data_IF_038403111750
#
_entry.id   IF_038403111750
#
_cell.length_a   1.000
_cell.length_b   1.000
_cell.length_c   1.000
_cell.angle_alpha   90.00
_cell.angle_beta   90.00
_cell.angle_gamma   90.00
#
_symmetry.space_group_name_H-M   'P 1'
#
loop_
_entity.id
_entity.type
_entity.pdbx_description
1 polymer ?
#
# COMPACT_ATOMS: atom_id res chain seq x y z
N UNK A 1 -17.29 -34.57 65.44
CA UNK A 1 -15.92 -34.46 65.78
C UNK A 1 -15.40 -32.42 65.55
N UNK A 2 -14.55 -32.13 66.43
CA UNK A 2 -14.69 -30.50 66.73
C UNK A 2 -13.83 -29.88 65.82
N UNK A 3 -14.34 -28.86 64.95
CA UNK A 3 -13.34 -27.90 63.92
C UNK A 3 -12.24 -27.44 65.04
N UNK A 4 -11.23 -27.21 64.45
CA UNK A 4 -9.96 -26.89 64.94
C UNK A 4 -9.60 -25.96 63.37
N UNK A 5 -9.93 -24.47 64.30
CA UNK A 5 -9.40 -23.50 63.04
C UNK A 5 -8.47 -23.07 63.47
N UNK A 6 -7.33 -23.40 62.81
CA UNK A 6 -6.12 -22.94 62.85
C UNK A 6 -5.94 -21.62 62.29
N UNK A 7 -5.86 -20.95 63.33
CA UNK A 7 -5.25 -19.24 63.09
C UNK A 7 -3.90 -19.29 61.91
N UNK A 8 -4.57 -19.53 60.64
CA UNK A 8 -3.29 -19.17 59.80
C UNK A 8 -2.87 -17.72 59.87
N UNK A 9 -1.25 -17.17 60.63
CA UNK A 9 -1.52 -15.95 60.28
C UNK A 9 -1.70 -15.51 58.79
N UNK A 10 -2.43 -13.95 58.78
CA UNK A 10 -2.74 -13.52 57.33
C UNK A 10 -1.99 -13.05 57.08
N UNK A 11 -1.52 -13.50 55.60
CA UNK A 11 -0.35 -13.48 54.38
C UNK A 11 -1.29 -12.02 53.97
N UNK A 12 -2.30 -11.48 53.90
CA UNK A 12 -2.81 -10.52 53.60
C UNK A 12 -1.13 -9.23 53.60
N UNK A 13 -1.34 -8.61 54.79
CA UNK A 13 -0.69 -7.50 54.90
C UNK A 13 0.69 -7.35 53.79
N UNK A 14 1.28 -8.51 53.57
CA UNK A 14 2.41 -8.92 52.95
C UNK A 14 2.45 -9.14 51.70
N UNK A 15 1.03 -9.22 51.60
CA UNK A 15 0.79 -9.46 49.97
C UNK A 15 0.25 -8.29 49.52
N UNK A 16 -0.41 -7.23 50.32
CA UNK A 16 -0.96 -5.74 49.98
C UNK A 16 0.50 -5.42 49.54
N UNK A 17 1.21 -4.96 50.57
CA UNK A 17 2.68 -4.53 50.33
C UNK A 17 3.47 -4.78 48.88
N UNK A 18 3.70 -5.68 49.03
CA UNK A 18 4.27 -6.39 47.47
C UNK A 18 3.76 -5.55 46.59
N UNK A 19 2.17 -5.68 46.28
CA UNK A 19 1.74 -5.56 45.18
C UNK A 19 1.62 -3.59 45.50
N UNK A 20 1.54 -2.96 46.41
CA UNK A 20 1.94 -1.48 46.27
C UNK A 20 2.99 -1.22 45.92
N UNK A 21 4.07 -1.73 46.09
CA UNK A 21 5.69 -2.07 46.09
C UNK A 21 5.85 -1.95 44.02
N UNK A 22 4.84 -2.87 43.98
CA UNK A 22 5.34 -3.31 42.23
C UNK A 22 4.37 -2.08 41.32
N UNK A 23 3.46 -1.49 41.71
CA UNK A 23 3.20 -0.50 40.93
C UNK A 23 3.53 0.26 40.99
N UNK A 24 4.43 1.08 41.93
CA UNK A 24 4.82 1.94 42.46
C UNK A 24 6.00 2.04 41.43
N UNK A 25 6.96 0.96 41.53
CA UNK A 25 8.27 0.60 40.91
C UNK A 25 7.81 1.31 39.36
N UNK A 26 6.44 0.35 39.05
CA UNK A 26 6.16 0.29 37.18
C UNK A 26 5.96 1.52 37.39
N UNK A 27 4.86 2.88 37.74
CA UNK A 27 5.02 3.95 37.75
C UNK A 27 6.25 4.94 37.68
N UNK A 28 6.69 4.63 38.44
CA UNK A 28 8.99 5.20 38.26
C UNK A 28 9.13 5.07 37.15
N UNK A 29 8.78 3.81 36.56
CA UNK A 29 9.85 3.26 35.75
C UNK A 29 9.35 3.97 34.47
N UNK A 30 8.02 4.03 34.04
CA UNK A 30 7.19 4.75 33.14
C UNK A 30 7.42 6.19 33.32
N UNK A 31 7.30 6.74 34.04
CA UNK A 31 8.02 8.19 34.51
C UNK A 31 9.31 8.19 33.95
N UNK A 32 10.08 7.51 34.29
CA UNK A 32 11.70 7.44 34.10
C UNK A 32 11.52 7.35 32.35
N UNK A 33 10.89 6.59 31.86
CA UNK A 33 11.36 5.91 30.67
C UNK A 33 10.48 7.42 29.68
N UNK A 34 9.09 7.76 30.06
CA UNK A 34 8.85 8.96 29.81
C UNK A 34 9.67 10.10 29.75
N UNK A 35 10.32 10.39 31.07
CA UNK A 35 11.27 11.49 30.43
C UNK A 35 12.80 11.09 30.02
N UNK A 36 12.99 9.80 29.55
CA UNK A 36 14.16 9.86 28.86
C UNK A 36 13.64 9.88 27.29
N UNK A 37 12.54 9.47 26.86
CA UNK A 37 11.84 9.51 25.12
C UNK A 37 12.01 11.28 25.50
N UNK A 38 11.02 12.44 26.86
CA UNK A 38 11.11 13.65 26.18
C UNK A 38 12.83 14.26 26.84
N UNK A 39 13.48 13.96 27.10
CA UNK A 39 14.89 14.28 27.17
C UNK A 39 15.50 13.59 25.66
N UNK A 40 15.57 12.50 25.28
CA UNK A 40 15.91 12.60 23.60
C UNK A 40 15.30 13.39 22.91
N UNK A 41 13.73 13.59 22.92
CA UNK A 41 13.00 15.02 22.22
C UNK A 41 13.87 16.32 21.96
N UNK A 42 13.86 16.30 23.43
CA UNK A 42 14.17 17.83 23.40
C UNK A 42 15.83 17.92 23.36
N UNK A 43 16.77 16.95 23.89
CA UNK A 43 18.45 16.72 23.61
C UNK A 43 18.11 17.05 22.01
N UNK A 44 16.95 16.56 21.11
CA UNK A 44 17.15 17.03 19.97
C UNK A 44 16.68 18.22 19.47
N UNK A 45 16.58 19.18 20.05
CA UNK A 45 16.42 20.59 19.76
C UNK A 45 17.09 21.34 20.36
N UNK A 46 18.69 20.68 20.51
CA UNK A 46 19.44 21.31 21.11
C UNK A 46 20.99 21.40 20.55
N UNK A 47 21.09 21.99 19.15
CA UNK A 47 22.46 22.13 18.56
C UNK A 47 23.53 21.51 18.82
N UNK A 48 23.06 20.12 18.19
CA UNK A 48 24.08 19.15 18.17
C UNK A 48 24.24 18.62 16.56
N UNK A 49 24.98 19.37 15.71
CA UNK A 49 25.49 18.90 14.50
C UNK A 49 26.97 17.69 14.60
N UNK A 50 25.81 16.85 15.59
CA UNK A 50 26.89 15.34 15.11
C UNK A 50 27.09 15.34 13.60
N UNK A 51 28.15 15.09 13.03
CA UNK A 51 28.20 14.77 11.30
C UNK A 51 27.72 13.72 11.37
N UNK A 52 26.44 13.72 10.58
CA UNK A 52 25.62 12.67 10.37
C UNK A 52 26.80 11.24 9.38
N UNK A 53 27.35 10.29 10.15
CA UNK A 53 27.75 9.21 9.72
C UNK A 53 27.43 8.65 8.40
N UNK A 54 26.36 8.98 8.06
CA UNK A 54 25.41 8.71 6.38
C UNK A 54 26.64 8.65 5.62
N UNK A 55 26.86 7.51 5.08
CA UNK A 55 27.24 7.65 3.34
C UNK A 55 26.00 7.86 2.39
N UNK A 56 25.76 9.35 1.70
CA UNK A 56 24.35 9.67 1.09
C UNK A 56 24.90 9.11 -0.55
N UNK A 57 24.16 8.56 -1.31
CA UNK A 57 23.94 8.05 -2.52
C UNK A 57 23.13 9.13 -3.32
N UNK A 58 23.28 9.73 -4.14
CA UNK A 58 22.58 11.03 -4.94
C UNK A 58 21.68 9.46 -5.97
N UNK A 59 20.23 9.94 -5.90
CA UNK A 59 19.31 9.12 -6.49
C UNK A 59 19.36 10.04 -7.89
N UNK A 60 19.26 8.70 -8.85
CA UNK A 60 18.68 9.16 -10.11
C UNK A 60 19.32 9.93 -11.30
N UNK A 61 20.64 9.73 -10.47
CA UNK A 61 22.44 10.33 -11.96
C UNK A 61 21.81 10.03 -13.18
N UNK A 62 21.83 10.53 -14.18
CA UNK A 62 21.55 10.10 -15.50
C UNK A 62 22.52 8.73 -15.94
N UNK A 63 23.01 8.00 -16.60
CA UNK A 63 24.17 7.22 -17.03
C UNK A 63 24.52 7.65 -17.65
N UNK A 64 25.57 8.64 -17.50
CA UNK A 64 26.47 8.87 -19.04
C UNK A 64 27.50 7.63 -19.62
N UNK A 65 27.36 7.88 -20.79
CA UNK A 65 27.56 6.17 -21.88
C UNK A 65 29.15 6.53 -21.46
N UNK A 66 29.66 5.88 -20.49
CA UNK A 66 30.68 4.91 -20.38
C UNK A 66 30.65 3.75 -21.00
N UNK A 67 30.95 3.55 -22.47
CA UNK A 67 31.36 2.98 -22.96
C UNK A 67 30.93 0.90 -23.41
N UNK A 68 29.95 0.96 -22.04
CA UNK A 68 29.62 -0.48 -21.84
C UNK A 68 27.97 -0.53 -22.05
N UNK A 69 27.35 -1.56 -22.71
CA UNK A 69 26.37 -2.08 -22.46
C UNK A 69 25.62 -2.02 -20.90
N UNK A 70 25.05 -1.07 -20.15
CA UNK A 70 24.55 -1.30 -18.75
C UNK A 70 23.95 -2.50 -18.37
N UNK A 71 23.99 -3.38 -17.42
CA UNK A 71 23.38 -4.18 -16.75
C UNK A 71 21.81 -3.69 -16.26
N UNK A 72 20.97 -3.98 -16.96
CA UNK A 72 19.23 -3.68 -16.59
C UNK A 72 19.09 -5.45 -15.68
N UNK A 73 18.60 -4.75 -14.28
CA UNK A 73 18.24 -5.96 -13.57
C UNK A 73 16.36 -6.50 -13.95
N UNK A 74 17.16 -7.76 -14.19
CA UNK A 74 15.98 -8.53 -14.78
C UNK A 74 15.72 -9.66 -13.73
N UNK A 75 14.97 -11.01 -14.05
CA UNK A 75 14.58 -11.82 -13.25
C UNK A 75 15.56 -13.25 -13.52
N UNK A 76 16.91 -12.91 -14.23
CA UNK A 76 17.91 -13.81 -13.78
C UNK A 76 19.40 -13.27 -12.95
N UNK A 77 18.73 -11.80 -13.07
CA UNK A 77 19.97 -11.22 -12.26
C UNK A 77 20.19 -11.88 -10.65
N UNK A 78 21.15 -12.18 -10.30
CA UNK A 78 21.96 -12.78 -9.16
C UNK A 78 22.82 -11.95 -8.65
N UNK A 79 22.83 -12.06 -7.21
CA UNK A 79 24.45 -11.54 -6.30
C UNK A 79 25.42 -12.52 -6.23
N UNK A 80 26.86 -12.06 -6.69
CA UNK A 80 27.67 -13.10 -6.42
C UNK A 80 27.79 -13.50 -5.21
N UNK A 81 27.97 -11.79 -4.54
CA UNK A 81 28.57 -11.73 -3.09
C UNK A 81 27.24 -11.31 -2.14
N UNK A 82 26.76 -11.38 -1.10
CA UNK A 82 26.12 -10.63 -0.20
C UNK A 82 26.67 -10.23 1.28
N UNK A 83 26.91 -8.68 1.01
CA UNK A 83 27.49 -7.99 1.77
C UNK A 83 27.18 -7.74 2.91
N UNK A 84 27.38 -7.25 4.71
CA UNK A 84 26.54 -6.64 5.48
C UNK A 84 26.16 -4.72 5.01
N UNK A 85 25.38 -5.00 5.26
CA UNK A 85 24.93 -3.44 4.71
C UNK A 85 25.18 -2.08 5.17
N UNK A 86 25.98 -1.62 4.09
CA UNK A 86 27.28 -0.38 4.53
C UNK A 86 26.77 0.71 5.37
N UNK A 87 24.88 1.02 5.48
CA UNK A 87 24.26 2.20 6.02
C UNK A 87 24.42 3.24 5.39
N UNK A 88 24.58 3.45 3.60
CA UNK A 88 24.32 3.72 3.18
C UNK A 88 22.95 4.23 2.78
N UNK A 89 22.46 5.66 2.65
CA UNK A 89 21.15 6.16 2.28
C UNK A 89 20.88 6.93 0.91
N UNK A 90 19.46 7.13 0.71
CA UNK A 90 19.05 7.91 -0.23
C UNK A 90 19.46 9.65 -0.07
N UNK A 91 20.63 10.44 -0.75
CA UNK A 91 20.37 11.77 -0.62
C UNK A 91 19.65 12.62 -1.18
N UNK A 92 18.51 12.65 -0.27
CA UNK A 92 17.13 13.58 -1.19
C UNK A 92 16.60 14.65 0.29
N UNK A 93 16.75 15.57 -0.47
CA UNK A 93 16.88 17.00 0.54
C UNK A 93 15.29 17.07 0.75
N UNK A 94 14.95 18.00 1.87
CA UNK A 94 13.37 18.69 1.80
C UNK A 94 13.34 19.52 0.90
N UNK A 95 12.65 19.56 -0.51
CA UNK A 95 12.29 20.76 -1.14
C UNK A 95 11.99 21.63 -0.52
N UNK A 96 11.27 21.82 0.57
CA UNK A 96 10.46 22.94 1.29
C UNK A 96 11.55 23.54 2.63
N UNK A 97 12.92 22.54 2.91
CA UNK A 97 13.62 23.11 4.07
C UNK A 97 14.08 24.27 4.29
N UNK A 98 13.72 25.22 3.27
CA UNK A 98 14.31 26.56 3.56
C UNK A 98 12.75 27.32 3.00
N UNK A 99 11.42 27.04 3.09
CA UNK A 99 10.58 27.77 3.65
C UNK A 99 9.50 27.07 4.36
N UNK A 100 9.49 27.33 5.70
CA UNK A 100 8.45 26.15 6.51
C UNK A 100 7.48 27.16 6.38
N UNK A 101 6.34 26.15 5.47
CA UNK A 101 5.31 26.94 5.26
C UNK A 101 4.62 27.59 6.43
N UNK A 102 3.72 28.86 5.73
CA UNK A 102 2.86 29.89 6.43
C UNK A 102 1.72 28.79 6.80
N UNK A 103 1.77 28.35 8.61
CA UNK A 103 0.45 27.50 8.61
C UNK A 103 -0.87 28.56 7.77
N UNK A 104 -1.28 28.07 7.12
CA UNK A 104 -2.58 28.45 6.15
C UNK A 104 -3.38 27.78 7.01
N UNK A 105 -4.68 28.58 7.41
CA UNK A 105 -5.37 28.24 8.46
C UNK A 105 -6.26 26.69 7.67
N UNK A 106 -6.18 26.03 8.31
CA UNK A 106 -6.97 24.30 7.23
C UNK A 106 -8.24 24.78 7.30
N UNK A 107 -8.74 25.59 6.27
CA UNK A 107 -10.48 25.16 6.49
C UNK A 107 -10.74 24.08 6.69
N UNK A 108 -11.45 23.80 7.72
CA UNK A 108 -11.96 22.66 7.89
C UNK A 108 -12.62 21.95 6.72
N UNK A 109 -12.05 20.95 6.11
CA UNK A 109 -11.92 20.18 4.95
C UNK A 109 -12.39 18.82 6.08
N UNK A 110 -13.45 18.09 5.24
CA UNK A 110 -13.66 16.75 5.78
C UNK A 110 -12.76 15.80 5.73
N UNK A 111 -12.12 15.25 6.66
CA UNK A 111 -11.55 13.90 6.15
C UNK A 111 -12.60 13.29 5.50
N UNK A 112 -12.48 12.29 4.63
CA UNK A 112 -13.22 11.74 3.77
C UNK A 112 -12.49 10.21 4.07
N UNK A 113 -11.45 9.91 4.56
CA UNK A 113 -10.48 8.96 4.57
C UNK A 113 -11.43 8.06 6.43
N UNK A 114 -11.99 8.84 6.75
CA UNK A 114 -12.50 8.69 8.28
C UNK A 114 -14.15 8.64 8.03
N UNK A 115 -14.35 7.52 8.09
CA UNK A 115 -15.57 6.92 7.94
C UNK A 115 -16.20 5.32 8.51
N UNK A 116 -17.15 5.13 7.90
CA UNK A 116 -18.09 4.00 8.01
C UNK A 116 -18.08 2.76 7.15
N UNK A 117 -18.47 1.79 6.95
CA UNK A 117 -19.51 0.94 6.09
C UNK A 117 -20.44 1.15 6.31
N UNK A 118 -21.65 1.63 5.33
CA UNK A 118 -23.15 1.22 5.19
C UNK A 118 -23.25 0.34 4.03
N UNK A 119 -24.05 -0.51 4.30
CA UNK A 119 -24.61 -1.41 3.48
C UNK A 119 -25.89 -0.74 2.42
N UNK A 120 -25.89 -0.57 1.39
CA UNK A 120 -26.65 0.11 0.21
C UNK A 120 -27.46 -0.79 -0.61
N UNK A 121 -28.50 -1.19 -0.19
CA UNK A 121 -29.62 -1.75 -1.21
C UNK A 121 -30.33 -0.99 -2.43
N UNK A 122 -30.18 -0.04 -2.55
CA UNK A 122 -30.34 0.52 -3.81
C UNK A 122 -29.91 0.03 -4.81
N UNK A 123 -30.77 0.68 -6.04
CA UNK A 123 -30.56 -0.15 -7.33
C UNK A 123 -29.53 0.03 -7.92
N UNK A 124 -28.57 1.24 -7.43
CA UNK A 124 -27.30 1.78 -7.69
C UNK A 124 -26.15 0.77 -7.36
N UNK A 125 -26.45 -0.06 -6.81
CA UNK A 125 -25.32 -0.45 -6.17
C UNK A 125 -25.07 -1.99 -6.38
N UNK A 126 -24.72 -3.00 -6.88
CA UNK A 126 -22.93 -2.11 -7.19
C UNK A 126 -22.82 -1.46 -8.00
N UNK A 127 -21.87 -0.77 -8.19
CA UNK A 127 -21.86 0.23 -9.32
C UNK A 127 -21.54 -0.16 -10.77
N UNK A 128 -21.00 -1.43 -11.12
CA UNK A 128 -21.26 -2.42 -12.19
C UNK A 128 -21.50 -3.58 -11.70
N UNK A 129 -21.52 -4.24 -12.83
CA UNK A 129 -21.68 -5.83 -12.55
C UNK A 129 -20.30 -6.31 -13.33
N UNK A 130 -20.03 -7.29 -12.41
CA UNK A 130 -18.87 -8.64 -13.42
C UNK A 130 -19.24 -8.68 -14.51
N UNK A 131 -19.68 -9.28 -14.69
CA UNK A 131 -20.37 -10.38 -15.97
C UNK A 131 -20.60 -8.80 -17.30
N UNK A 132 -20.61 -7.58 -16.99
CA UNK A 132 -21.04 -6.63 -17.75
C UNK A 132 -19.61 -6.51 -18.23
N UNK A 133 -18.66 -6.33 -17.27
CA UNK A 133 -17.05 -5.98 -17.54
C UNK A 133 -15.83 -7.04 -18.44
N UNK A 134 -15.51 -6.71 -19.88
CA UNK A 134 -14.90 -8.22 -20.86
C UNK A 134 -13.37 -7.75 -20.49
N UNK A 135 -13.28 -6.69 -19.62
CA UNK A 135 -11.70 -6.38 -19.26
C UNK A 135 -11.69 -7.33 -17.92
N UNK A 136 -12.52 -7.99 -17.68
CA UNK A 136 -12.59 -8.32 -16.07
C UNK A 136 -10.85 -9.40 -15.91
N UNK A 137 -10.60 -9.64 -14.70
CA UNK A 137 -9.36 -10.31 -14.46
C UNK A 137 -10.13 -11.89 -14.23
N UNK A 138 -9.41 -12.57 -13.78
CA UNK A 138 -9.79 -14.27 -14.12
C UNK A 138 -9.28 -14.56 -12.31
N UNK A 139 -8.19 -13.49 -11.88
CA UNK A 139 -7.82 -13.20 -10.54
C UNK A 139 -8.93 -12.43 -9.57
N UNK A 140 -9.65 -11.44 -10.10
CA UNK A 140 -10.40 -10.77 -9.26
C UNK A 140 -12.00 -11.07 -9.34
N UNK A 141 -12.35 -12.17 -10.71
CA UNK A 141 -13.52 -12.00 -11.05
C UNK A 141 -14.03 -13.47 -10.16
N UNK A 142 -14.37 -12.76 -8.81
CA UNK A 142 -15.25 -14.11 -8.24
C UNK A 142 -16.48 -14.90 -8.17
N UNK A 143 -17.05 -14.08 -8.96
CA UNK A 143 -18.53 -14.31 -9.04
C UNK A 143 -18.64 -15.72 -10.49
N UNK A 144 -17.60 -15.30 -11.17
CA UNK A 144 -17.48 -16.11 -12.41
C UNK A 144 -16.52 -17.44 -11.80
N UNK A 145 -15.87 -17.59 -10.54
CA UNK A 145 -15.26 -17.91 -10.56
C UNK A 145 -15.83 -19.26 -8.79
N UNK A 146 -17.51 -18.84 -9.19
CA UNK A 146 -18.17 -19.54 -8.04
C UNK A 146 -18.51 -18.80 -6.74
N UNK A 147 -18.22 -17.46 -6.60
CA UNK A 147 -18.72 -16.60 -5.11
C UNK A 147 -19.98 -16.65 -5.33
N UNK A 148 -20.90 -17.02 -4.39
CA UNK A 148 -22.55 -16.48 -4.42
C UNK A 148 -23.13 -15.72 -3.44
N UNK A 149 -22.16 -15.37 -2.02
CA UNK A 149 -22.58 -14.16 -1.71
C UNK A 149 -22.16 -13.32 -2.42
N UNK A 150 -23.21 -12.34 -2.45
CA UNK A 150 -22.59 -10.92 -2.96
C UNK A 150 -23.19 -9.52 -2.86
N UNK A 151 -23.87 -10.11 -1.33
CA UNK A 151 -23.56 -8.91 -0.02
C UNK A 151 -22.35 -8.00 -0.16
N UNK A 152 -21.48 -8.64 -0.10
CA UNK A 152 -20.11 -7.49 -0.14
C UNK A 152 -19.82 -6.88 -1.18
N UNK A 153 -20.69 -6.61 -2.25
CA UNK A 153 -20.47 -6.06 -3.42
C UNK A 153 -21.09 -4.47 -3.06
N UNK A 154 -22.10 -4.52 -1.79
CA UNK A 154 -23.76 -3.29 -2.20
C UNK A 154 -22.70 -2.30 -0.46
N UNK A 155 -21.76 -3.03 -0.23
CA UNK A 155 -21.06 -1.61 1.07
C UNK A 155 -20.12 -0.55 0.27
N UNK A 156 -21.28 0.60 0.25
CA UNK A 156 -20.68 2.11 0.48
C UNK A 156 -19.86 2.64 1.44
N UNK A 157 -19.07 3.08 1.76
CA UNK A 157 -18.16 3.71 2.14
C UNK A 157 -18.89 5.30 2.62
N UNK A 158 -19.02 5.36 4.00
CA UNK A 158 -19.55 6.85 4.24
C UNK A 158 -18.34 7.88 5.16
N UNK A 159 -17.84 8.60 4.98
CA UNK A 159 -17.04 9.66 5.56
C UNK A 159 -18.35 10.24 7.01
N UNK A 160 -17.80 10.31 8.28
CA UNK A 160 -18.17 10.71 9.26
C UNK A 160 -18.83 12.11 8.92
N UNK A 161 -18.04 13.12 8.58
CA UNK A 161 -18.29 14.29 8.73
C UNK A 161 -18.89 14.95 7.37
N UNK A 162 -18.69 14.25 6.66
CA UNK A 162 -19.42 14.82 4.86
C UNK A 162 -19.95 13.37 4.22
N UNK A 163 -20.19 13.91 2.97
CA UNK A 163 -20.60 13.19 1.91
C UNK A 163 -19.63 13.15 0.61
N UNK A 164 -19.37 11.41 0.43
CA UNK A 164 -18.50 11.38 -0.95
C UNK A 164 -19.41 11.96 -2.38
N UNK A 165 -18.87 12.28 -2.80
CA UNK A 165 -19.08 12.49 -4.12
C UNK A 165 -19.88 11.58 -5.17
N UNK A 166 -21.14 11.16 -5.85
CA UNK A 166 -21.55 10.22 -6.52
C UNK A 166 -21.01 10.01 -7.51
N UNK A 167 -20.59 8.75 -7.80
CA UNK A 167 -20.16 8.13 -8.72
C UNK A 167 -20.68 8.47 -10.08
N UNK A 168 -19.93 9.02 -11.53
CA UNK A 168 -20.45 9.52 -12.49
C UNK A 168 -19.18 9.43 -13.33
N UNK A 169 -19.58 8.05 -14.24
CA UNK A 169 -18.26 7.47 -15.45
C UNK A 169 -18.36 8.85 -16.68
N UNK A 170 -19.41 9.49 -16.96
CA UNK A 170 -19.25 10.43 -17.73
C UNK A 170 -18.49 11.64 -17.15
N UNK A 171 -18.38 11.79 -16.13
CA UNK A 171 -17.95 13.24 -15.70
C UNK A 171 -16.39 12.44 -15.45
N UNK A 172 -16.51 11.77 -14.82
CA UNK A 172 -14.75 11.25 -14.53
C UNK A 172 -13.98 11.13 -16.04
N UNK A 173 -15.00 10.68 -17.36
CA UNK A 173 -14.24 11.06 -18.85
C UNK A 173 -13.76 11.95 -19.37
N UNK A 174 -15.14 13.05 -18.83
CA UNK A 174 -14.65 14.68 -18.59
C UNK A 174 -13.54 15.24 -18.34
N UNK A 175 -13.13 14.63 -16.76
CA UNK A 175 -11.61 14.93 -16.18
C UNK A 175 -10.82 14.43 -16.82
N UNK A 176 -11.15 13.21 -17.49
CA UNK A 176 -9.45 12.39 -17.88
C UNK A 176 -9.19 12.62 -19.60
N UNK A 177 -10.51 13.77 -20.15
CA UNK A 177 -10.69 14.11 -21.51
C UNK A 177 -8.93 15.01 -22.03
N UNK A 178 -8.42 14.10 -22.81
CA UNK A 178 -7.05 14.19 -23.57
C UNK A 178 -6.01 14.06 -22.22
N UNK A 179 -6.07 13.52 -21.76
CA UNK A 179 -5.55 12.65 -20.50
C UNK A 179 -5.06 11.32 -20.43
N UNK A 180 -3.96 10.75 -19.96
CA UNK A 180 -3.63 9.65 -19.46
C UNK A 180 -3.28 9.57 -18.27
N UNK A 181 -4.61 8.49 -17.43
CA UNK A 181 -4.52 8.31 -15.80
C UNK A 181 -3.42 6.56 -16.00
N UNK A 182 -2.55 7.12 -15.32
CA UNK A 182 -1.52 5.63 -15.15
C UNK A 182 -1.66 5.19 -13.45
N UNK A 183 -2.04 3.95 -13.11
CA UNK A 183 -1.50 3.14 -12.26
C UNK A 183 0.04 2.21 -12.10
N UNK A 184 0.50 2.98 -10.85
CA UNK A 184 1.69 2.31 -11.32
C UNK A 184 2.24 1.13 -10.03
N UNK A 185 2.41 -0.03 -10.01
CA UNK A 185 2.62 -0.50 -8.72
C UNK A 185 2.45 -1.89 -8.90
N UNK A 186 2.02 -2.25 -7.89
CA UNK A 186 2.01 -4.29 -7.64
C UNK A 186 0.29 -4.80 -7.70
N UNK A 187 0.24 -5.89 -7.90
CA UNK A 187 -1.09 -6.45 -8.00
C UNK A 187 -2.08 -5.87 -7.96
N UNK A 188 -2.08 -4.86 -6.40
CA UNK A 188 -2.98 -4.26 -5.95
C UNK A 188 -3.62 -3.46 -6.73
N UNK A 189 -2.54 -1.92 -6.96
CA UNK A 189 -2.54 -1.30 -7.63
C UNK A 189 -3.40 -1.82 -9.16
N UNK A 190 -3.00 -3.06 -9.75
CA UNK A 190 -3.68 -3.29 -10.89
C UNK A 190 -5.26 -4.33 -10.64
N UNK A 191 -5.62 -4.10 -9.78
CA UNK A 191 -6.64 -4.49 -8.99
C UNK A 191 -7.69 -3.02 -9.29
N UNK A 192 -7.12 -1.96 -8.77
CA UNK A 192 -7.73 -0.84 -8.52
C UNK A 192 -7.76 -0.21 -9.92
N UNK A 193 -6.82 -0.68 -10.85
CA UNK A 193 -6.98 -0.28 -12.09
C UNK A 193 -8.35 -1.27 -12.78
N UNK A 194 -7.87 -2.17 -12.92
CA UNK A 194 -9.41 -2.77 -13.41
C UNK A 194 -10.57 -2.75 -13.48
N UNK A 195 -10.73 -2.34 -11.65
CA UNK A 195 -12.29 -1.67 -11.12
C UNK A 195 -12.77 -0.52 -12.31
N UNK A 196 -11.40 0.43 -12.63
CA UNK A 196 -11.60 1.80 -13.23
C UNK A 196 -12.37 1.33 -14.11
N UNK A 197 -11.15 1.18 -15.07
CA UNK A 197 -11.62 0.35 -16.24
C UNK A 197 -13.18 -0.53 -16.18
N UNK A 198 -13.38 -0.91 -15.66
CA UNK A 198 -15.16 -2.04 -15.31
C UNK A 198 -15.55 -0.83 -14.82
N UNK A 199 -15.55 0.21 -14.20
CA UNK A 199 -16.24 1.55 -14.18
C UNK A 199 -16.98 2.66 -14.77
N UNK A 200 -15.95 2.54 -16.14
CA UNK A 200 -15.93 3.28 -16.82
C UNK A 200 -16.02 2.87 -18.54
N UNK A 201 -15.97 1.03 -18.75
CA UNK A 201 -15.94 1.24 -20.22
C UNK A 201 -17.53 1.17 -20.36
N UNK A 202 -18.26 0.97 -19.63
CA UNK A 202 -19.50 0.69 -20.18
C UNK A 202 -20.46 1.95 -21.21
N UNK A 203 -19.65 3.26 -20.56
CA UNK A 203 -20.18 4.51 -21.28
C UNK A 203 -19.72 4.78 -22.69
N UNK A 204 -18.63 4.15 -22.90
CA UNK A 204 -18.21 4.06 -24.42
C UNK A 204 -18.02 3.10 -25.54
N UNK A 205 -18.51 3.59 -26.42
CA UNK A 205 -19.04 2.59 -27.99
C UNK A 205 -18.12 1.30 -27.88
N UNK A 206 -18.43 0.48 -28.18
CA UNK A 206 -17.45 -0.93 -28.23
C UNK A 206 -16.84 -0.54 -29.33
N UNK A 207 -16.82 -0.47 -30.60
CA UNK A 207 -15.96 -0.08 -31.93
C UNK A 207 -15.06 1.19 -30.97
N UNK A 208 -14.94 2.23 -30.40
CA UNK A 208 -14.21 3.40 -30.11
C UNK A 208 -13.45 3.22 -28.66
N UNK A 209 -13.45 1.65 -28.27
CA UNK A 209 -12.42 1.12 -27.06
C UNK A 209 -11.47 0.53 -27.90
N UNK A 210 -10.48 0.47 -26.92
CA UNK A 210 -9.36 -0.91 -27.05
C UNK A 210 -8.79 -0.85 -25.70
N UNK A 211 -8.09 -2.09 -25.42
CA UNK A 211 -7.23 -2.81 -24.22
C UNK A 211 -6.09 -3.58 -25.55
N UNK A 212 -4.64 -2.73 -24.73
CA UNK A 212 -3.63 -3.16 -25.44
C UNK A 212 -3.46 -4.98 -25.11
N UNK A 213 -2.17 -5.70 -25.50
CA UNK A 213 -1.97 -6.98 -25.08
C UNK A 213 -1.77 -6.40 -23.15
N UNK A 214 -1.83 -7.74 -22.54
CA UNK A 214 -1.02 -7.50 -21.12
C UNK A 214 0.31 -7.82 -21.53
N UNK A 215 1.13 -6.50 -20.62
CA UNK A 215 2.88 -6.13 -20.68
C UNK A 215 3.03 -5.78 -19.51
N UNK A 216 4.51 -5.01 -19.93
CA UNK A 216 4.75 -4.22 -18.18
C UNK A 216 3.96 -3.18 -18.41
N UNK A 217 3.09 -2.37 -19.48
CA UNK A 217 2.27 -1.03 -19.38
C UNK A 217 0.96 -1.77 -20.07
N UNK A 218 0.11 -1.70 -19.62
CA UNK A 218 -1.52 -2.03 -20.27
C UNK A 218 -1.99 -0.75 -20.37
N UNK A 219 -2.80 -0.77 -21.44
CA UNK A 219 -3.38 0.60 -21.62
C UNK A 219 -4.80 0.51 -22.63
N UNK A 220 -5.96 0.95 -21.24
CA UNK A 220 -6.88 1.10 -21.87
C UNK A 220 -7.23 2.32 -22.68
N UNK A 221 -8.22 2.31 -23.46
CA UNK A 221 -7.99 3.85 -24.67
C UNK A 221 -9.76 4.23 -24.86
N UNK A 222 -10.16 5.34 -24.87
CA UNK A 222 -11.33 5.74 -25.27
C UNK A 222 -11.68 6.66 -26.02
N UNK A 223 -11.54 6.67 -27.43
CA UNK A 223 -11.77 7.09 -28.47
C UNK A 223 -12.15 8.56 -28.22
N UNK A 224 -13.63 8.85 -27.95
CA UNK A 224 -14.70 9.62 -27.75
C UNK A 224 -13.68 10.90 -26.60
N UNK A 225 -13.27 10.00 -26.15
CA UNK A 225 -12.79 11.31 -24.75
C UNK A 225 -11.54 11.68 -25.08
N UNK A 226 -10.85 11.10 -26.41
CA UNK A 226 -8.98 11.11 -26.36
C UNK A 226 -8.41 10.68 -25.23
N UNK A 227 -8.63 10.05 -24.28
CA UNK A 227 -8.25 9.49 -23.26
C UNK A 227 -7.77 7.97 -22.96
N UNK A 228 -6.78 8.21 -21.68
CA UNK A 228 -6.52 6.85 -21.26
C UNK A 228 -6.36 6.45 -20.01
N UNK A 229 -7.05 4.74 -20.06
CA UNK A 229 -6.57 4.68 -18.58
C UNK A 229 -5.19 3.33 -18.30
N UNK A 230 -4.40 3.51 -17.64
CA UNK A 230 -3.06 3.13 -18.23
C UNK A 230 -3.12 2.27 -16.78
N UNK A 231 -2.24 0.94 -17.04
CA UNK A 231 -1.39 0.09 -15.45
C UNK A 231 0.14 -0.11 -15.91
N UNK A 232 0.59 0.39 -15.19
CA UNK A 232 2.30 0.39 -15.11
C UNK A 232 2.83 -0.77 -13.91
N UNK A 233 3.43 -2.17 -14.26
CA UNK A 233 4.05 -2.85 -13.35
C UNK A 233 5.26 -2.19 -13.30
N UNK A 234 5.45 -1.47 -11.86
CA UNK A 234 6.53 -0.94 -11.14
C UNK A 234 6.42 -1.41 -9.50
N UNK A 235 6.54 -2.64 -9.36
CA UNK A 235 6.11 -2.70 -7.66
C UNK A 235 6.67 -2.70 -6.71
N UNK A 236 8.69 -1.93 -6.53
CA UNK A 236 8.94 -1.89 -6.06
C UNK A 236 9.19 -0.16 -6.74
N UNK A 237 8.49 0.82 -7.02
CA UNK A 237 9.23 2.19 -7.72
C UNK A 237 10.29 1.96 -8.30
N UNK A 238 11.50 1.52 -7.71
CA UNK A 238 13.05 1.45 -8.70
C UNK A 238 12.82 0.31 -9.09
N UNK A 239 14.49 0.21 -9.78
CA UNK A 239 14.57 -1.05 -10.81
C UNK A 239 14.56 -2.30 -10.10
N UNK A 240 14.45 -2.96 -10.42
CA UNK A 240 14.38 -4.82 -9.55
C UNK A 240 14.88 -5.54 -10.93
N UNK A 241 14.65 -6.83 -10.01
CA UNK A 241 14.77 -8.33 -10.82
C UNK A 241 13.37 -8.37 -10.55
N UNK A 242 12.22 -7.97 -10.15
CA UNK A 242 10.65 -7.88 -10.01
C UNK A 242 10.21 -7.13 -10.79
N UNK A 243 10.34 -7.01 -12.04
CA UNK A 243 10.04 -5.95 -13.27
C UNK A 243 9.29 -6.90 -14.15
N UNK A 244 8.92 -7.98 -14.16
CA UNK A 244 9.06 -9.05 -15.59
C UNK A 244 7.23 -9.25 -14.92
N UNK A 245 6.45 -8.77 -15.74
CA UNK A 245 4.96 -8.59 -15.50
C UNK A 245 4.36 -10.04 -15.07
N UNK A 246 4.83 -10.91 -15.51
CA UNK A 246 4.83 -12.18 -15.39
C UNK A 246 5.16 -13.30 -14.62
N UNK A 247 6.65 -13.21 -14.68
CA UNK A 247 7.51 -13.59 -14.25
C UNK A 247 8.44 -12.97 -12.77
N UNK A 248 7.53 -12.61 -12.03
CA UNK A 248 8.43 -11.43 -11.04
C UNK A 248 8.28 -12.68 -9.57
N UNK A 249 7.83 -13.43 -9.67
CA UNK A 249 8.09 -14.17 -8.30
C UNK A 249 9.62 -15.32 -8.08
N UNK A 250 10.70 -14.47 -7.54
CA UNK A 250 11.44 -14.79 -7.27
C UNK A 250 11.71 -15.31 -5.78
N UNK A 251 12.64 -15.72 -5.47
CA UNK A 251 13.18 -16.15 -4.21
C UNK A 251 14.29 -14.97 -3.45
N UNK A 252 15.03 -14.56 -4.26
CA UNK A 252 15.42 -13.41 -3.68
C UNK A 252 14.93 -11.96 -4.31
N UNK A 253 15.16 -11.15 -3.96
CA UNK A 253 14.66 -9.47 -4.06
C UNK A 253 15.50 -8.90 -3.98
N UNK A 254 16.27 -8.27 -5.27
CA UNK A 254 16.75 -7.51 -5.72
C UNK A 254 16.72 -6.41 -6.18
N UNK A 255 16.73 -4.92 -5.42
CA UNK A 255 16.52 -3.60 -5.79
C UNK A 255 17.65 -2.92 -6.20
N UNK A 256 17.73 -1.99 -6.82
CA UNK A 256 18.79 -0.68 -7.46
C UNK A 256 17.70 0.67 -6.72
N UNK A 257 18.23 0.53 -5.11
CA UNK A 257 17.68 1.69 -4.56
C UNK A 257 17.75 2.95 -5.03
N UNK A 258 18.58 3.27 -5.87
CA UNK A 258 19.15 4.75 -6.61
C UNK A 258 18.72 4.98 -7.81
N UNK A 259 17.91 4.51 -8.31
CA UNK A 259 17.54 4.32 -9.99
C UNK A 259 15.87 4.17 -10.05
N UNK A 260 14.93 4.97 -9.84
CA UNK A 260 13.66 5.68 -10.62
C UNK A 260 13.52 5.42 -12.55
N UNK A 261 14.83 5.99 -13.14
CA UNK A 261 14.58 6.57 -14.31
C UNK A 261 14.04 5.27 -15.04
N UNK A 262 14.56 4.13 -15.51
CA UNK A 262 13.90 3.29 -16.19
C UNK A 262 12.31 3.00 -15.84
N UNK A 263 11.70 3.25 -14.89
CA UNK A 263 10.58 3.13 -14.92
C UNK A 263 9.56 4.68 -15.06
N UNK A 264 10.30 5.59 -14.75
CA UNK A 264 9.73 7.16 -14.93
C UNK A 264 9.86 7.75 -15.82
N UNK A 265 10.52 7.01 -17.21
CA UNK A 265 11.32 7.15 -19.02
C UNK A 265 9.55 7.22 -19.26
N UNK A 266 8.76 6.10 -18.74
CA UNK A 266 7.50 5.46 -19.15
C UNK A 266 6.07 6.30 -18.29
N UNK A 267 6.26 6.39 -17.15
CA UNK A 267 5.20 7.34 -16.25
C UNK A 267 5.21 9.46 -16.40
N UNK A 268 6.70 9.57 -16.88
CA UNK A 268 7.20 10.92 -16.64
C UNK A 268 6.10 11.73 -17.73
N UNK A 269 5.13 10.92 -18.83
CA UNK A 269 4.12 11.11 -20.01
C UNK A 269 2.78 11.00 -19.65
N UNK A 270 2.77 10.88 -18.40
CA UNK A 270 1.37 10.46 -18.09
C UNK A 270 0.92 12.24 -17.18
N UNK A 271 -0.60 12.27 -17.90
CA UNK A 271 -0.94 13.47 -16.62
C UNK A 271 -1.40 13.14 -15.53
N UNK A 272 -2.01 11.97 -14.84
CA UNK A 272 -2.47 11.75 -13.43
C UNK A 272 -2.00 10.22 -12.92
N UNK A 273 -0.98 9.91 -11.98
CA UNK A 273 -0.34 8.59 -11.52
C UNK A 273 -0.69 8.46 -10.45
N UNK A 274 -1.08 6.82 -10.37
CA UNK A 274 -1.36 6.72 -8.59
C UNK A 274 -0.50 5.89 -8.80
N UNK A 275 0.31 5.89 -7.41
CA UNK A 275 1.31 4.42 -7.42
C UNK A 275 0.96 3.99 -5.88
N UNK A 276 1.49 3.09 -5.87
CA UNK A 276 1.19 2.38 -4.53
C UNK A 276 2.64 0.93 -4.88
N UNK A 277 3.25 0.58 -3.60
CA UNK A 277 4.17 -0.50 -3.38
C UNK A 277 4.49 -1.18 -2.42
N UNK A 278 3.26 -0.85 -1.38
CA UNK A 278 3.16 -1.52 -0.18
C UNK A 278 3.74 -2.96 0.04
N UNK A 279 2.67 -3.90 -0.67
CA UNK A 279 2.55 -5.47 -0.56
C UNK A 279 3.66 -6.26 -1.20
N UNK A 280 4.82 -5.32 -2.17
CA UNK A 280 6.10 -5.80 -2.19
C UNK A 280 7.17 -5.75 -1.10
N UNK A 281 6.85 -4.88 0.04
CA UNK A 281 7.64 -5.05 0.92
C UNK A 281 7.61 -5.70 2.25
N UNK A 282 6.66 -6.43 2.76
CA UNK A 282 6.51 -7.22 3.18
C UNK A 282 7.19 -8.67 3.56
N UNK A 283 8.39 -8.59 3.11
CA UNK A 283 9.31 -9.77 3.09
C UNK A 283 10.22 -9.34 4.14
N UNK A 284 10.61 -10.38 4.89
CA UNK A 284 11.76 -9.53 6.17
C UNK A 284 13.34 -9.18 5.27
N UNK A 285 13.75 -9.25 4.27
CA UNK A 285 15.21 -8.69 3.94
C UNK A 285 15.06 -8.39 2.09
N UNK A 286 15.68 -7.38 1.63
CA UNK A 286 15.87 -7.33 0.39
C UNK A 286 17.06 -6.98 -0.14
N UNK A 287 17.99 -7.39 -0.87
CA UNK A 287 19.41 -6.88 -1.79
C UNK A 287 19.40 -5.60 -2.41
N UNK A 288 20.29 -4.99 -1.66
CA UNK A 288 20.49 -3.42 -2.45
C UNK A 288 21.75 -4.28 -3.68
N UNK A 289 21.50 -3.10 -5.16
CA UNK A 289 22.39 -3.37 -6.16
C UNK A 289 22.54 -1.62 -5.98
N UNK A 290 23.48 -1.29 -5.65
CA UNK A 290 24.38 0.34 -5.80
C UNK A 290 24.45 0.58 -7.19
N UNK A 291 23.85 1.55 -8.30
CA UNK A 291 24.26 1.58 -9.87
C UNK A 291 25.75 1.91 -9.73
N UNK A 292 26.55 2.75 -8.77
CA UNK A 292 28.06 2.85 -8.78
C UNK A 292 29.30 1.76 -8.51
N UNK A 293 28.45 0.19 -7.74
CA UNK A 293 29.28 -0.90 -7.36
C UNK A 293 29.39 -1.73 -8.68
N UNK A 294 30.72 -2.68 -8.47
CA UNK A 294 31.10 -3.58 -8.88
C UNK A 294 30.06 -4.53 -9.52
N UNK A 295 30.04 -4.87 -10.65
CA UNK A 295 28.99 -6.28 -10.98
C UNK A 295 28.83 -7.44 -10.23
N UNK A 296 27.79 -7.67 -9.76
CA UNK A 296 27.50 -9.11 -8.75
C UNK A 296 27.81 -8.50 -7.44
N UNK A 297 28.28 -7.52 -6.87
CA UNK A 297 28.12 -7.19 -5.69
C UNK A 297 26.75 -6.92 -4.57
N UNK A 298 26.65 -7.23 -3.79
CA UNK A 298 24.86 -6.87 -3.37
C UNK A 298 25.11 -6.63 -1.78
N UNK A 299 24.50 -5.53 -1.62
CA UNK A 299 24.19 -5.97 0.75
C UNK A 299 22.95 -6.30 0.47
N UNK A 300 22.38 -6.59 1.80
CA UNK A 300 20.92 -7.02 2.36
C UNK A 300 20.89 -6.52 3.24
N UNK A 301 19.38 -5.73 3.20
CA UNK A 301 18.86 -4.58 4.18
C UNK A 301 17.45 -5.32 4.77
N UNK A 302 17.23 -4.83 5.97
CA UNK A 302 15.55 -4.91 5.79
C UNK A 302 14.70 -4.37 5.13
N UNK A 303 13.41 -5.53 4.86
CA UNK A 303 12.62 -4.67 3.45
C UNK A 303 12.19 -3.42 3.96
N UNK A 304 12.08 -2.86 4.95
CA UNK A 304 11.93 -1.38 5.30
C UNK A 304 12.22 -0.74 4.83
N UNK A 305 13.75 -0.59 5.22
CA UNK A 305 14.82 0.35 5.15
C UNK A 305 14.88 0.18 3.39
N UNK A 306 14.87 -0.31 2.38
CA UNK A 306 14.78 -0.94 1.15
C UNK A 306 13.46 -0.11 0.90
N UNK A 307 12.28 -0.07 1.33
CA UNK A 307 11.54 0.56 1.27
C UNK A 307 12.15 2.06 1.08
N UNK A 308 11.97 2.77 2.07
CA UNK A 308 12.41 4.10 2.89
C UNK A 308 13.51 4.21 1.33
N UNK A 309 14.27 3.92 1.49
CA UNK A 309 15.23 4.26 0.11
C UNK A 309 14.75 4.09 -1.18
N UNK A 310 13.62 3.49 -1.57
CA UNK A 310 13.15 3.40 -2.64
C UNK A 310 12.21 4.70 -2.78
N UNK A 311 11.43 5.17 -2.13
CA UNK A 311 10.53 5.87 -1.98
C UNK A 311 11.21 7.07 -1.47
N UNK A 312 12.37 7.14 -1.38
CA UNK A 312 13.43 8.77 -1.31
C UNK A 312 14.17 9.09 -2.73
N UNK A 313 13.83 7.96 -3.38
CA UNK A 313 14.54 7.84 -4.90
C UNK A 313 13.26 8.13 -5.77
N UNK A 314 12.56 7.51 -5.17
CA UNK A 314 10.65 8.17 -6.41
C UNK A 314 10.74 9.72 -5.73
N UNK A 315 10.72 10.42 -4.49
CA UNK A 315 10.40 11.17 -3.88
C UNK A 315 11.47 12.40 -4.60
N UNK A 316 12.39 12.08 -5.48
CA UNK A 316 13.62 13.19 -5.47
C UNK A 316 12.82 12.97 -7.13
N UNK A 317 12.85 12.13 -7.57
CA UNK A 317 11.88 11.98 -8.94
C UNK A 317 10.87 13.38 -9.37
N UNK A 318 9.61 12.73 -8.17
CA UNK A 318 8.50 13.68 -8.18
C UNK A 318 8.67 15.34 -7.57
N UNK A 319 9.93 15.36 -6.76
CA UNK A 319 10.04 16.76 -6.38
C UNK A 319 10.66 17.26 -7.68
N UNK A 320 12.09 17.00 -8.30
CA UNK A 320 12.27 17.54 -9.49
C UNK A 320 11.70 17.86 -10.46
N UNK A 321 10.63 16.59 -11.42
CA UNK A 321 9.80 16.77 -12.58
C UNK A 321 8.20 16.44 -12.32
N UNK A 322 7.58 16.59 -11.13
CA UNK A 322 5.92 17.25 -11.60
C UNK A 322 5.66 18.66 -10.76
N UNK A 323 5.30 19.45 -11.59
CA UNK A 323 4.35 20.76 -11.96
C UNK A 323 3.13 20.21 -11.07
N UNK A 324 2.75 20.53 -10.13
CA UNK A 324 0.85 20.14 -9.57
C UNK A 324 0.05 20.66 -10.04
N UNK A 325 0.75 22.03 -11.10
CA UNK A 325 -0.80 22.37 -11.95
C UNK A 325 -0.87 22.12 -13.39
N UNK A 326 0.39 21.41 -13.76
CA UNK A 326 0.09 20.40 -14.80
C UNK A 326 0.34 19.10 -14.63
N UNK A 327 0.50 18.13 -13.66
CA UNK A 327 0.12 16.77 -12.90
C UNK A 327 -0.11 16.63 -11.99
N UNK A 328 -1.41 15.68 -11.92
CA UNK A 328 -2.05 15.07 -10.52
C UNK A 328 -1.02 13.96 -9.86
N UNK A 329 -0.37 13.68 -9.29
CA UNK A 329 0.15 12.78 -8.26
C UNK A 329 -0.07 11.85 -7.47
N UNK A 330 -0.56 10.98 -7.24
CA UNK A 330 -1.37 10.51 -6.04
C UNK A 330 -0.55 9.08 -5.41
N UNK A 331 -0.10 8.70 -4.16
CA UNK A 331 -0.15 7.57 -3.95
C UNK A 331 -1.00 7.31 -2.71
N UNK A 332 -1.14 6.00 -3.29
CA UNK A 332 -2.69 4.56 -2.42
C UNK A 332 -1.46 4.05 -1.07
N UNK A 333 -1.78 4.31 -0.11
CA UNK A 333 -1.51 3.48 1.33
C UNK A 333 -1.70 2.22 1.49
N UNK A 334 -0.99 1.20 2.41
CA UNK A 334 -1.07 0.12 2.00
C UNK A 334 -2.22 -0.59 2.30
N UNK A 335 -2.99 -2.01 1.24
CA UNK A 335 -4.09 -2.97 1.77
C UNK A 335 -3.63 -3.42 2.59
N UNK A 336 -4.48 -3.80 3.89
CA UNK A 336 -4.48 -4.49 5.03
C UNK A 336 -4.36 -5.90 4.39
N UNK A 337 -4.45 -7.10 4.88
CA UNK A 337 -4.68 -8.78 5.01
C UNK A 337 -4.80 -9.45 5.86
N UNK A 338 -6.29 -10.30 5.52
CA UNK A 338 -6.65 -10.52 6.83
C UNK A 338 -6.22 -11.94 6.91
N UNK A 339 -4.98 -12.55 7.14
CA UNK A 339 -4.56 -13.70 7.35
C UNK A 339 -4.77 -14.70 8.63
N UNK A 340 -5.18 -13.77 9.80
CA UNK A 340 -5.94 -14.57 10.70
C UNK A 340 -6.64 -14.27 12.10
N UNK A 341 -8.33 -14.74 11.12
CA UNK A 341 -9.15 -14.26 12.17
C UNK A 341 -9.10 -14.26 13.43
N UNK A 342 -8.12 -14.97 13.94
CA UNK A 342 -8.17 -14.51 15.75
C UNK A 342 -8.13 -13.00 15.85
N UNK A 343 -7.96 -12.11 14.77
CA UNK A 343 -7.57 -10.31 15.60
C UNK A 343 -8.77 -10.27 15.22
N UNK A 344 -10.06 -10.76 14.54
CA UNK A 344 -11.42 -10.17 14.55
C UNK A 344 -12.20 -11.16 15.35
N UNK A 345 -12.04 -12.00 15.76
CA UNK A 345 -12.86 -13.23 16.34
C UNK A 345 -11.61 -13.65 17.23
N UNK A 346 -11.60 -13.41 18.49
CA UNK A 346 -10.81 -14.41 19.60
C UNK A 346 -11.17 -15.91 19.66
N UNK A 347 -9.72 -16.86 19.84
CA UNK A 347 -10.06 -17.77 19.87
C UNK A 347 -10.73 -18.59 18.42
N UNK A 348 -10.88 -17.97 17.24
CA UNK A 348 -11.18 -18.75 15.93
C UNK A 348 -9.91 -19.25 15.39
N UNK A 349 -9.54 -20.11 14.56
CA UNK A 349 -8.52 -20.53 13.76
C UNK A 349 -8.91 -20.14 12.14
N UNK A 350 -8.26 -20.04 11.21
CA UNK A 350 -8.32 -19.58 10.02
C UNK A 350 -7.74 -18.46 9.44
N UNK A 351 -8.41 -17.99 8.38
CA UNK A 351 -7.99 -16.10 7.77
C UNK A 351 -9.37 -15.82 6.85
N UNK A 352 -9.25 -15.23 6.10
CA UNK A 352 -10.63 -14.95 5.35
C UNK A 352 -11.66 -15.59 4.75
N UNK A 353 -11.29 -16.75 4.62
CA UNK A 353 -12.42 -17.94 3.83
C UNK A 353 -12.99 -17.80 5.20
N UNK A 354 -14.77 -17.70 4.09
CA UNK A 354 -16.22 -17.95 4.86
C UNK A 354 -16.37 -16.72 5.76
N UNK A 355 -16.11 -15.70 5.62
CA UNK A 355 -16.12 -14.47 5.76
C UNK A 355 -16.96 -13.33 4.86
N UNK A 356 -18.24 -13.30 5.34
CA UNK A 356 -19.21 -12.13 4.61
C UNK A 356 -19.86 -11.46 4.92
N UNK A 357 -18.66 -10.71 6.10
CA UNK A 357 -19.38 -9.44 6.44
C UNK A 357 -18.35 -8.46 7.23
N UNK A 358 -18.41 -6.85 6.48
CA UNK A 358 -17.13 -5.95 7.27
C UNK A 358 -17.03 -6.61 8.85
N UNK A 359 -16.12 -6.09 9.54
CA UNK A 359 -15.75 -5.92 10.85
C UNK A 359 -16.40 -4.41 11.16
N UNK A 360 -17.63 -4.79 12.17
CA UNK A 360 -18.67 -3.34 12.72
C UNK A 360 -17.65 -2.43 13.90
N UNK A 361 -16.31 -3.42 14.90
CA UNK A 361 -15.54 -2.15 15.43
C UNK A 361 -14.51 -1.21 14.92
N UNK A 362 -15.25 -0.23 14.66
CA UNK A 362 -14.48 1.21 14.13
C UNK A 362 -13.09 1.49 14.40
N UNK A 363 -12.66 0.86 15.82
CA UNK A 363 -11.36 0.87 16.45
C UNK A 363 -10.57 -0.49 16.03
N UNK A 364 -10.86 -1.00 15.22
CA UNK A 364 -10.25 -2.26 14.73
C UNK A 364 -8.55 -1.70 13.44
N UNK A 365 -7.58 -2.51 13.87
CA UNK A 365 -6.60 -2.87 13.63
C UNK A 365 -5.94 -3.98 13.17
N UNK A 366 -5.53 -4.43 12.12
CA UNK A 366 -4.73 -5.97 12.05
C UNK A 366 -3.38 -5.56 12.17
N UNK A 367 -2.88 -6.76 12.78
CA UNK A 367 -1.13 -6.68 12.70
C UNK A 367 -0.37 -6.27 11.14
N UNK A 368 -1.42 -6.91 10.21
CA UNK A 368 -1.13 -7.06 8.90
C UNK A 368 -1.00 -5.47 8.23
N UNK A 369 -1.27 -4.70 8.67
CA UNK A 369 -0.96 -3.07 8.88
C UNK A 369 0.44 -2.36 9.33
N UNK A 370 1.25 -2.48 9.01
CA UNK A 370 2.84 -1.66 9.72
C UNK A 370 2.54 -0.38 10.02
N UNK A 371 2.21 0.10 11.30
CA UNK A 371 2.11 1.46 11.52
C UNK A 371 3.66 1.83 11.42
N UNK A 372 4.95 1.58 11.89
CA UNK A 372 6.15 1.59 11.82
C UNK A 372 6.33 2.45 9.77
N UNK A 373 5.72 1.59 9.06
CA UNK A 373 6.14 1.57 7.76
C UNK A 373 5.23 2.80 7.17
N UNK A 374 3.94 2.80 7.89
CA UNK A 374 2.96 4.13 7.36
C UNK A 374 3.11 5.14 7.74
N UNK A 375 4.38 5.53 8.64
CA UNK A 375 4.91 6.43 9.43
C UNK A 375 6.14 6.92 8.70
N UNK A 376 6.71 5.89 7.95
CA UNK A 376 8.10 6.35 7.00
C UNK A 376 7.10 6.86 5.78
N UNK A 377 6.34 6.29 5.63
CA UNK A 377 5.87 6.37 3.89
C UNK A 377 5.31 8.08 4.33
N UNK A 378 4.26 8.27 5.75
CA UNK A 378 3.78 9.75 5.86
C UNK A 378 4.71 10.84 5.32
N UNK A 379 6.27 10.38 6.43
CA UNK A 379 6.96 11.22 6.38
C UNK A 379 7.74 11.40 4.99
N UNK A 380 7.84 10.90 4.47
CA UNK A 380 8.36 10.41 2.70
C UNK A 380 7.59 11.85 1.84
N UNK A 381 5.77 11.16 2.05
CA UNK A 381 4.99 11.84 1.60
C UNK A 381 4.78 13.59 1.65
N UNK A 382 4.99 13.72 2.88
CA UNK A 382 4.80 15.18 3.25
C UNK A 382 6.00 16.07 3.08
N UNK A 383 7.37 15.12 3.26
CA UNK A 383 8.31 16.39 1.75
C UNK A 383 8.00 16.70 0.40
N UNK A 384 7.04 15.64 -0.05
CA UNK A 384 6.54 16.43 -1.62
C UNK A 384 5.41 17.66 -0.83
N UNK A 385 4.92 17.85 -0.04
CA UNK A 385 4.08 19.11 0.01
C UNK A 385 2.86 18.63 -0.87
N UNK A 386 2.29 19.55 -1.78
CA UNK A 386 1.40 19.75 -2.30
C UNK A 386 1.55 19.10 -3.96
N UNK A 387 2.74 18.38 -4.45
CA UNK A 387 3.27 17.43 -5.61
C UNK A 387 2.50 16.41 -5.26
N UNK A 388 2.00 15.47 -3.77
CA UNK A 388 1.52 14.36 -4.11
C UNK A 388 -0.05 14.23 -2.98
N UNK A 389 -0.99 14.03 -3.76
CA UNK A 389 -1.63 13.42 -2.54
C UNK A 389 -1.90 12.00 -2.28
N UNK A 390 -2.42 11.62 -0.90
CA UNK A 390 -2.90 10.42 -0.52
C UNK A 390 -4.30 10.15 -0.45
N UNK A 391 -4.23 8.70 -0.67
CA UNK A 391 -5.31 7.88 -1.31
C UNK A 391 -5.23 7.73 0.41
N UNK A 392 -5.21 7.66 1.07
CA UNK A 392 -5.71 6.62 2.86
C UNK A 392 -6.99 5.47 2.62
N UNK A 393 -6.34 4.71 2.11
CA UNK A 393 -7.76 3.25 1.79
C UNK A 393 -7.14 2.23 3.02
N UNK A 394 -6.20 2.66 4.34
CA UNK A 394 -5.54 1.17 4.91
C UNK A 394 -6.83 0.98 6.06
N UNK A 395 -7.41 1.77 6.85
CA UNK A 395 -8.38 2.08 7.69
C UNK A 395 -9.34 1.39 6.91
N UNK A 396 -10.17 1.89 5.96
CA UNK A 396 -11.81 1.70 5.37
C UNK A 396 -11.35 0.15 4.65
N UNK A 397 -10.22 -0.38 4.55
CA UNK A 397 -10.03 -1.38 3.87
C UNK A 397 -10.00 -2.51 5.30
N UNK A 398 -9.70 -2.10 6.16
CA UNK A 398 -8.87 -3.12 7.45
C UNK A 398 -10.53 -3.96 7.73
N UNK A 399 -11.73 -2.72 7.53
CA UNK A 399 -13.52 -3.79 8.25
C UNK A 399 -13.58 -4.72 7.30
N UNK A 400 -13.11 -4.76 5.79
CA UNK A 400 -13.52 -5.62 4.82
C UNK A 400 -12.81 -7.31 4.24
N UNK A 401 -12.91 -7.83 5.28
CA UNK A 401 -12.77 -9.02 5.39
C UNK A 401 -13.49 -10.06 4.26
N UNK A 402 -14.44 -9.64 4.40
CA UNK A 402 -15.18 -9.65 3.57
C UNK A 402 -15.42 -9.85 2.30
N UNK A 403 -14.17 -8.91 1.21
CA UNK A 403 -14.17 -8.75 0.06
C UNK A 403 -12.91 -9.12 -0.47
N UNK A 404 -12.40 -10.14 0.17
CA UNK A 404 -11.22 -11.20 -0.59
C UNK A 404 -12.15 -11.96 -1.57
N UNK A 405 -11.52 -12.80 -2.16
CA UNK A 405 -11.73 -13.60 -3.29
C UNK A 405 -11.50 -15.14 -2.57
N UNK A 406 -10.51 -14.83 -2.03
CA UNK A 406 -10.18 -16.15 -0.91
C UNK A 406 -10.28 -17.93 -1.81
N UNK A 407 -11.15 -18.12 -1.87
CA UNK A 407 -11.00 -19.43 -2.73
C UNK A 407 -11.57 -19.52 -4.24
N UNK A 408 -12.44 -18.26 -4.71
CA UNK A 408 -12.91 -18.01 -5.66
C UNK A 408 -12.49 -16.63 -6.71
N UNK A 409 -11.42 -17.73 -7.13
CA UNK A 409 -10.65 -17.25 -8.27
C UNK A 409 -10.00 -18.04 -9.11
N UNK A 410 -8.99 -17.77 -10.16
CA UNK A 410 -8.63 -18.58 -11.37
C UNK A 410 -7.29 -19.37 -10.37
N UNK A 411 -7.20 -20.78 -10.38
CA UNK A 411 -5.91 -21.53 -10.57
C UNK A 411 -5.77 -21.90 -11.30
N UNK A 412 -4.27 -21.39 -11.78
CA UNK A 412 -3.83 -21.95 -12.68
C UNK A 412 -2.87 -23.18 -12.90
N UNK A 413 -2.80 -23.63 -11.60
CA UNK A 413 -2.48 -25.38 -11.60
C UNK A 413 -3.46 -25.92 -10.45
N UNK A 414 -3.62 -27.33 -10.99
CA UNK A 414 -4.43 -28.16 -10.26
C UNK A 414 -4.64 -28.18 -8.52
N UNK A 415 -5.53 -27.96 -7.96
CA UNK A 415 -5.44 -28.20 -6.37
C UNK A 415 -4.63 -29.38 -5.65
N UNK A 416 -4.05 -30.13 -4.72
CA UNK A 416 -4.09 -31.86 -4.58
C UNK A 416 -4.81 -31.47 -3.68
N UNK A 417 -5.28 -33.01 -3.19
CA UNK A 417 -6.26 -33.27 -2.60
C UNK A 417 -6.01 -32.69 -0.93
N UNK A 418 -4.81 -32.70 -0.32
CA UNK A 418 -4.82 -31.91 0.99
C UNK A 418 -5.12 -30.45 1.14
N UNK A 419 -4.49 -29.59 -0.13
CA UNK A 419 -5.18 -28.75 0.02
C UNK A 419 -6.96 -28.50 0.08
N UNK A 420 -7.73 -29.04 -1.11
CA UNK A 420 -8.59 -29.59 -1.01
C UNK A 420 -9.35 -29.55 -0.02
N UNK A 421 -8.67 -30.26 1.11
CA UNK A 421 -9.40 -30.52 2.01
C UNK A 421 -9.29 -29.37 3.02
N UNK A 422 -8.39 -28.52 3.04
CA UNK A 422 -8.03 -27.14 4.08
C UNK A 422 -8.33 -26.14 3.24
N UNK A 423 -9.66 -25.27 2.76
CA UNK A 423 -9.47 -23.90 2.08
C UNK A 423 -8.83 -22.85 2.06
N UNK A 424 -8.74 -22.52 3.76
CA UNK A 424 -8.01 -21.50 4.41
C UNK A 424 -6.49 -21.67 4.15
N UNK A 425 -6.07 -23.14 4.48
CA UNK A 425 -4.15 -22.97 3.78
C UNK A 425 -3.94 -22.42 1.67
N UNK A 426 -4.88 -22.02 1.33
CA UNK A 426 -4.72 -21.57 -0.39
C UNK A 426 -5.71 -20.46 -0.88
N UNK A 427 -6.33 -19.61 0.46
CA UNK A 427 -7.44 -18.35 0.15
C UNK A 427 -6.29 -17.10 -0.22
N UNK A 428 -6.91 -16.52 -1.27
CA UNK A 428 -6.39 -15.49 -1.39
C UNK A 428 -7.07 -14.10 -0.34
N UNK A 429 -6.29 -13.80 0.80
CA UNK A 429 -6.57 -12.62 1.65
C UNK A 429 -5.72 -11.65 1.33
N UNK A 430 -5.46 -11.47 0.15
CA UNK A 430 -4.79 -10.12 -0.12
C UNK A 430 -5.38 -9.19 -1.59
N UNK A 431 -5.69 -10.17 -1.97
CA UNK A 431 -6.75 -9.28 -3.13
C UNK A 431 -7.45 -8.97 -3.24
N UNK A 432 -8.54 -8.16 -4.02
CA UNK A 432 -9.82 -8.15 -3.53
C UNK A 432 -10.64 -8.18 -4.89
N UNK A 433 -11.97 -8.65 -4.64
CA UNK A 433 -12.25 -9.50 -5.53
C UNK A 433 -13.33 -7.48 -5.83
N UNK A 434 -13.50 -7.54 -7.66
CA UNK A 434 -14.39 -6.45 -8.05
C UNK A 434 -15.58 -7.23 -8.93
N UNK A 435 -16.54 -6.16 -8.72
CA UNK A 435 -16.86 -5.32 -7.85
C UNK A 435 -16.56 -5.70 -6.55
N UNK A 436 -16.32 -4.43 -5.62
CA UNK A 436 -16.07 -4.44 -4.34
C UNK A 436 -15.37 -3.43 -3.59
N UNK A 437 -14.20 -3.81 -2.80
CA UNK A 437 -13.49 -2.38 -2.15
C UNK A 437 -12.45 -1.88 -2.88
N UNK A 438 -12.29 -2.38 -4.24
CA UNK A 438 -11.11 -1.52 -5.17
C UNK A 438 -12.25 -0.24 -5.98
N UNK A 439 -13.10 -0.62 -6.01
CA UNK A 439 -14.70 0.50 -6.89
C UNK A 439 -14.59 1.84 -5.55
N UNK A 440 -14.61 1.71 -4.16
CA UNK A 440 -14.33 2.67 -3.03
C UNK A 440 -13.26 3.58 -3.54
N UNK A 441 -12.19 2.77 -3.47
CA UNK A 441 -10.78 3.21 -3.94
C UNK A 441 -10.53 4.25 -5.22
N UNK A 442 -11.75 3.81 -6.25
CA UNK A 442 -11.49 4.71 -7.43
C UNK A 442 -13.23 5.59 -7.04
N UNK A 443 -13.74 5.82 -6.03
CA UNK A 443 -14.52 6.73 -5.74
C UNK A 443 -14.01 8.26 -5.29
N UNK A 444 -12.45 7.09 -4.30
CA UNK A 444 -12.01 8.51 -3.44
C UNK A 444 -11.25 9.05 -4.33
N UNK A 445 -10.52 8.30 -5.17
CA UNK A 445 -9.83 8.98 -6.22
C UNK A 445 -10.95 10.48 -7.09
N UNK A 446 -11.69 9.69 -7.64
CA UNK A 446 -13.06 10.70 -8.55
C UNK A 446 -13.17 11.87 -7.71
N UNK A 447 -13.56 11.86 -6.37
CA UNK A 447 -13.85 12.88 -5.19
C UNK A 447 -12.07 13.93 -5.26
N UNK A 448 -11.23 13.64 -5.59
CA UNK A 448 -10.02 14.80 -5.15
C UNK A 448 -9.95 15.02 -7.09
N UNK A 449 -10.07 14.55 -8.13
CA UNK A 449 -10.22 14.92 -9.44
C UNK A 449 -11.07 15.81 -9.49
#
# INVERSE_FOLDING_TARGET
MSQRWSRKKSRLPLAGLLFILVVTFMILFNERSIQQIHHHAASHTQNLREPSTFDFVKPNVPRINYLGAHEVLDRFSKCNSTKEYSGKKIGWVDPFEDHPGQVTKEEQKCDVFSGKWVFDNSSSYPLHKESQCPYMSDQLACQKHGRKDLEYQHWRWQPHACNLKRWNAIEMWEKLRGKRLMFVGDSLNRGQWISMVCLLQSVIPRDKQSMSPNAHLTIFRAEDYNATVEFLWAPLLVESNSDDPVNHRLSERIIRPDSVLKHASKWQHADILIFNTYLWWRQDSVKLRWSSEEKGSCEEVKSAEGMEMAMDSWGDWVANNVDPNKKRVFFVTMSPTHQWSREWNPGSEGNCYGEKKPIEEESYWGSGSDIPTMRMVKRVLERLGPKVSVINITQLSEYRKDGHPSVYRKFWEPLNEDRLKNPASYSDCTHWCVPGVPDVWNQLLFHFL
#
